data_IF_344457628182
#
_entry.id   IF_344457628182
#
_cell.length_a   1.000
_cell.length_b   1.000
_cell.length_c   1.000
_cell.angle_alpha   90.00
_cell.angle_beta   90.00
_cell.angle_gamma   90.00
#
_symmetry.space_group_name_H-M   'P 1'
#
loop_
_entity.id
_entity.type
_entity.pdbx_description
1 polymer ?
#
# COMPACT_ATOMS: atom_id res chain seq x y z
N UNK A 1 21.11 9.31 -5.33
CA UNK A 1 20.60 10.41 -5.75
C UNK A 1 19.11 10.68 -4.92
N UNK A 2 19.68 11.72 -4.18
CA UNK A 2 18.60 12.07 -3.18
C UNK A 2 17.08 13.13 -4.25
N UNK A 3 15.94 12.46 -4.03
CA UNK A 3 15.28 13.67 -4.94
C UNK A 3 15.03 15.45 -4.39
N UNK A 4 15.73 16.40 -5.19
CA UNK A 4 15.51 17.46 -4.45
C UNK A 4 14.36 18.12 -4.52
N UNK A 5 13.70 17.36 -5.17
CA UNK A 5 11.81 18.28 -4.84
C UNK A 5 11.29 17.41 -3.95
N UNK A 6 10.88 18.40 -3.02
CA UNK A 6 9.79 17.81 -1.90
C UNK A 6 8.22 17.67 -2.94
N UNK A 7 7.95 16.19 -2.06
CA UNK A 7 7.04 15.29 -2.99
C UNK A 7 5.85 15.99 -2.91
N UNK A 8 4.68 16.53 -3.82
CA UNK A 8 3.70 17.19 -3.80
C UNK A 8 2.54 16.20 -3.36
N UNK A 9 1.84 16.36 -2.42
CA UNK A 9 0.81 15.73 -1.69
C UNK A 9 -0.43 15.81 -3.06
N UNK A 10 -0.99 14.57 -3.19
CA UNK A 10 -2.53 15.21 -4.25
C UNK A 10 -3.05 15.14 -3.60
N UNK A 11 -4.35 16.34 -3.81
CA UNK A 11 -5.18 16.89 -3.21
C UNK A 11 -6.80 16.14 -3.82
N UNK A 12 -7.23 15.68 -3.16
CA UNK A 12 -8.70 15.19 -3.72
C UNK A 12 -9.90 16.35 -4.42
N UNK A 13 -10.39 16.09 -5.43
CA UNK A 13 -11.80 17.26 -5.46
C UNK A 13 -12.64 17.23 -4.54
N UNK A 14 -12.70 16.35 -3.63
CA UNK A 14 -13.67 16.47 -2.92
C UNK A 14 -13.05 17.22 -1.32
N UNK A 15 -12.04 17.73 -1.42
CA UNK A 15 -12.02 18.83 -0.40
C UNK A 15 -11.19 18.30 0.77
N UNK A 16 -10.93 16.88 0.91
CA UNK A 16 -10.26 16.30 2.22
C UNK A 16 -9.13 16.10 1.85
N UNK A 17 -8.34 16.34 2.25
CA UNK A 17 -6.64 16.19 2.26
C UNK A 17 -6.49 14.44 2.26
N UNK A 18 -5.91 13.68 1.54
CA UNK A 18 -5.60 12.22 1.81
C UNK A 18 -4.39 12.13 3.19
N UNK A 19 -4.36 12.46 4.25
CA UNK A 19 -3.73 12.31 5.20
C UNK A 19 -3.44 10.61 5.64
N UNK A 20 -2.14 10.17 5.54
CA UNK A 20 -1.93 8.96 5.79
C UNK A 20 -1.76 9.54 7.85
N UNK A 21 -2.60 9.13 7.94
CA UNK A 21 -2.89 8.53 9.82
C UNK A 21 -2.08 7.67 10.19
N UNK A 22 -0.78 7.74 10.17
CA UNK A 22 -0.09 6.99 10.95
C UNK A 22 0.08 7.58 12.30
N UNK A 23 -0.73 6.72 13.03
CA UNK A 23 -0.78 7.04 14.74
C UNK A 23 0.04 6.36 15.23
N UNK A 24 1.29 7.54 16.06
CA UNK A 24 2.58 6.84 16.47
C UNK A 24 1.99 5.95 17.92
N UNK A 25 1.63 5.42 17.50
CA UNK A 25 0.66 4.19 18.71
C UNK A 25 0.08 2.44 18.29
N UNK A 26 0.84 2.20 17.73
CA UNK A 26 1.30 0.56 17.68
C UNK A 26 2.39 -0.11 17.43
N UNK A 27 3.88 -0.40 18.52
CA UNK A 27 4.53 -1.62 17.77
C UNK A 27 4.27 -3.03 18.18
N UNK A 28 3.62 -2.79 17.33
CA UNK A 28 2.51 -4.54 17.39
C UNK A 28 3.18 -5.60 15.70
N UNK A 29 4.30 -5.58 16.00
CA UNK A 29 5.00 -6.81 14.73
C UNK A 29 4.43 -6.46 13.45
N UNK A 30 5.61 -5.02 13.26
CA UNK A 30 5.85 -4.76 11.71
C UNK A 30 6.70 -5.52 10.95
N UNK A 31 5.93 -7.12 10.48
CA UNK A 31 6.09 -7.45 9.36
C UNK A 31 5.65 -6.38 8.09
N UNK A 32 7.17 -6.32 7.59
CA UNK A 32 7.46 -5.56 6.46
C UNK A 32 6.12 -5.83 5.45
N UNK A 33 5.18 -4.95 4.59
CA UNK A 33 4.09 -4.92 3.90
C UNK A 33 4.58 -5.53 2.77
N UNK A 34 4.38 -6.48 1.88
CA UNK A 34 4.81 -6.63 0.59
C UNK A 34 3.70 -6.77 -0.13
N UNK A 35 4.27 -7.24 -1.39
CA UNK A 35 3.48 -7.33 -2.47
C UNK A 35 4.04 -8.29 -4.01
N UNK A 36 3.75 -9.15 -4.12
CA UNK A 36 3.98 -10.15 -5.15
C UNK A 36 3.17 -10.24 -6.28
N UNK A 37 3.21 -10.11 -7.61
CA UNK A 37 2.72 -10.29 -8.68
C UNK A 37 2.78 -12.05 -9.39
N UNK A 38 2.21 -12.74 -9.42
CA UNK A 38 2.55 -13.84 -10.38
C UNK A 38 3.46 -13.56 -11.76
N UNK A 39 3.99 -14.86 -12.00
CA UNK A 39 4.39 -14.85 -13.28
C UNK A 39 3.87 -14.18 -14.49
N UNK A 40 2.71 -14.70 -14.47
CA UNK A 40 1.61 -14.41 -15.47
C UNK A 40 0.83 -13.58 -15.46
N UNK A 41 0.73 -12.64 -14.51
CA UNK A 41 0.48 -11.16 -13.83
C UNK A 41 -0.85 -11.97 -13.72
N UNK A 42 -1.47 -13.03 -13.57
CA UNK A 42 -3.21 -12.91 -13.68
C UNK A 42 -3.17 -12.94 -11.75
N UNK A 43 -2.21 -12.81 -10.87
CA UNK A 43 -2.55 -12.88 -9.25
C UNK A 43 -1.60 -12.02 -8.66
N UNK A 44 -2.21 -11.14 -7.40
CA UNK A 44 -1.43 -10.64 -6.32
C UNK A 44 -1.43 -11.29 -5.54
N UNK A 45 -0.46 -11.18 -4.34
CA UNK A 45 -0.23 -12.12 -3.28
C UNK A 45 -0.11 -10.21 -2.25
N UNK A 46 -0.90 -9.95 -1.38
CA UNK A 46 -0.49 -9.03 -0.46
C UNK A 46 -0.34 -9.75 1.12
N UNK A 47 0.57 -9.19 1.55
CA UNK A 47 0.75 -9.45 3.30
C UNK A 47 1.04 -8.16 4.05
N UNK A 48 0.30 -8.09 4.84
CA UNK A 48 0.42 -6.58 5.99
C UNK A 48 -0.75 -6.70 6.78
N UNK A 49 0.03 -6.32 8.13
CA UNK A 49 -0.34 -6.97 9.41
C UNK A 49 -0.62 -7.93 10.15
N UNK A 50 -0.12 -8.97 9.51
CA UNK A 50 -0.32 -10.47 9.83
C UNK A 50 -0.79 -11.04 9.04
N UNK A 51 -1.76 -10.57 7.81
CA UNK A 51 -2.59 -10.88 6.93
C UNK A 51 -2.01 -11.27 6.01
N UNK A 52 -2.26 -11.86 5.34
CA UNK A 52 -1.92 -12.62 3.75
C UNK A 52 -3.25 -13.00 2.90
N UNK A 53 -3.41 -12.08 1.75
CA UNK A 53 -4.10 -12.25 0.94
C UNK A 53 -4.17 -12.14 -0.80
N UNK A 54 -4.53 -13.02 -1.28
CA UNK A 54 -4.22 -13.25 -2.98
C UNK A 54 -5.36 -12.92 -3.95
N UNK A 55 -5.30 -12.07 -4.75
CA UNK A 55 -6.10 -11.47 -5.86
C UNK A 55 -5.99 -11.70 -7.27
N UNK A 56 -6.85 -12.08 -7.51
CA UNK A 56 -7.11 -12.62 -8.97
C UNK A 56 -7.46 -10.99 -10.08
N UNK A 57 -6.59 -10.69 -10.22
CA UNK A 57 -6.00 -9.05 -10.88
C UNK A 57 -7.11 -9.54 -12.44
N UNK A 58 -7.41 -10.58 -12.99
CA UNK A 58 -7.87 -10.84 -14.22
C UNK A 58 -9.62 -10.55 -13.76
N UNK A 59 -10.14 -11.01 -13.01
CA UNK A 59 -11.29 -11.35 -12.50
C UNK A 59 -12.00 -9.80 -11.09
N UNK A 60 -10.83 -9.63 -10.70
CA UNK A 60 -10.78 -8.87 -9.27
C UNK A 60 -11.85 -9.09 -8.30
N UNK A 61 -11.85 -10.59 -7.57
CA UNK A 61 -12.47 -10.78 -6.87
C UNK A 61 -11.60 -11.39 -5.70
#
# INVERSE_FOLDING_TARGET
CTAVIAPQLWQPASGTPMTNDTSDGNSSEESAACIALSKNDSYVMSASGGKVSLFNMMTFK
#
